data_IF_570233691504
#
_entry.id   IF_570233691504
#
_cell.length_a   1.000
_cell.length_b   1.000
_cell.length_c   1.000
_cell.angle_alpha   90.00
_cell.angle_beta   90.00
_cell.angle_gamma   90.00
#
_symmetry.space_group_name_H-M   'P 1'
#
loop_
_entity.id
_entity.type
_entity.pdbx_description
1 polymer ?
#
# COMPACT_ATOMS: atom_id res chain seq x y z
N UNK A 1 -4.79 -17.02 15.30
CA UNK A 1 -5.18 -15.77 15.84
C UNK A 1 -6.78 -15.59 15.70
N UNK A 2 -7.69 -14.87 16.63
CA UNK A 2 -8.99 -15.26 17.05
C UNK A 2 -9.56 -14.25 15.40
N UNK A 3 -10.67 -14.91 14.91
CA UNK A 3 -11.62 -14.52 13.39
C UNK A 3 -11.30 -12.80 13.75
N UNK A 4 -12.40 -12.61 14.47
CA UNK A 4 -12.50 -10.79 15.11
C UNK A 4 -11.59 -10.25 14.67
N UNK A 5 -9.84 -10.66 15.34
CA UNK A 5 -8.76 -9.60 14.47
C UNK A 5 -8.55 -10.34 13.29
N UNK A 6 -8.61 -10.79 12.67
CA UNK A 6 -8.45 -11.41 10.95
C UNK A 6 -9.33 -10.27 10.65
N UNK A 7 -10.67 -10.25 10.58
CA UNK A 7 -11.88 -9.56 10.08
C UNK A 7 -11.05 -7.24 10.25
N UNK A 8 -11.01 -7.36 11.38
CA UNK A 8 -10.67 -5.80 11.71
C UNK A 8 -9.37 -5.93 11.58
N UNK A 9 -8.15 -6.32 11.04
CA UNK A 9 -6.62 -6.05 10.17
C UNK A 9 -6.53 -5.93 9.37
N UNK A 10 -7.26 -6.51 8.20
CA UNK A 10 -6.96 -7.54 7.20
C UNK A 10 -8.24 -7.60 6.07
N UNK A 11 -9.29 -7.74 6.39
CA UNK A 11 -10.97 -7.82 5.62
C UNK A 11 -11.09 -6.11 5.45
N UNK A 12 -11.38 -5.54 6.27
CA UNK A 12 -11.62 -3.67 6.34
C UNK A 12 -10.16 -3.15 5.58
N UNK A 13 -9.24 -3.21 6.22
CA UNK A 13 -8.24 -2.48 5.17
C UNK A 13 -8.06 -2.75 3.71
N UNK A 14 -8.03 -3.80 3.73
CA UNK A 14 -8.71 -4.91 2.16
C UNK A 14 -9.94 -4.27 1.24
N UNK A 15 -11.05 -3.85 1.71
CA UNK A 15 -12.28 -3.49 1.46
C UNK A 15 -12.13 -2.45 1.11
N UNK A 16 -11.26 -1.32 2.00
CA UNK A 16 -10.72 0.39 1.43
C UNK A 16 -10.07 0.22 0.69
N UNK A 17 -9.23 -0.34 0.27
CA UNK A 17 -7.93 -0.34 -0.64
C UNK A 17 -8.86 -1.42 -1.97
N UNK A 18 -9.86 -1.68 -1.85
CA UNK A 18 -10.63 -2.53 -2.86
C UNK A 18 -11.15 -1.12 -3.72
N UNK A 19 -12.15 -0.24 -2.47
CA UNK A 19 -12.81 0.80 -3.21
C UNK A 19 -12.18 1.10 -3.84
N UNK A 20 -11.13 2.03 -3.24
CA UNK A 20 -10.51 2.82 -3.84
C UNK A 20 -9.29 2.79 -5.12
N UNK A 21 -9.58 1.93 -5.33
CA UNK A 21 -8.78 0.82 -6.70
C UNK A 21 -9.43 0.95 -7.59
N UNK A 22 -10.93 0.40 -7.26
CA UNK A 22 -12.22 0.50 -8.36
C UNK A 22 -12.20 1.56 -8.94
N UNK A 23 -12.84 2.86 -7.65
CA UNK A 23 -12.99 4.15 -7.96
C UNK A 23 -11.82 4.75 -8.43
N UNK A 24 -10.68 4.78 -8.41
CA UNK A 24 -9.62 5.86 -9.27
C UNK A 24 -9.79 4.79 -10.93
N UNK A 25 -9.29 3.70 -10.95
CA UNK A 25 -9.35 2.73 -12.13
C UNK A 25 -10.42 3.42 -12.51
N UNK A 26 -11.64 3.25 -12.86
CA UNK A 26 -12.94 3.48 -12.88
C UNK A 26 -12.82 4.85 -13.68
N UNK A 27 -12.31 5.82 -12.39
CA UNK A 27 -12.11 7.57 -13.15
C UNK A 27 -11.12 7.72 -14.23
N UNK A 28 -10.05 6.93 -14.28
CA UNK A 28 -9.18 7.24 -15.04
C UNK A 28 -9.51 6.27 -16.69
N UNK A 29 -10.87 5.33 -16.74
CA UNK A 29 -11.40 5.12 -17.76
C UNK A 29 -12.16 5.73 -18.42
N UNK A 30 -13.08 6.74 -17.38
CA UNK A 30 -13.55 7.64 -17.75
C UNK A 30 -13.03 8.50 -18.64
N UNK A 31 -12.33 9.36 -17.99
CA UNK A 31 -11.39 10.74 -18.13
C UNK A 31 -10.44 10.86 -19.46
N UNK A 32 -9.78 9.20 -19.49
CA UNK A 32 -9.41 8.61 -20.86
C UNK A 32 -10.11 8.55 -21.78
N UNK A 33 -11.93 8.33 -22.04
CA UNK A 33 -12.29 8.33 -23.20
C UNK A 33 -12.40 6.98 -23.59
N UNK A 34 -12.11 5.70 -22.30
CA UNK A 34 -12.19 4.93 -23.02
C UNK A 34 -13.74 4.07 -22.75
N UNK A 35 -14.73 4.54 -23.89
CA UNK A 35 -16.31 4.30 -23.26
C UNK A 35 -16.14 2.86 -22.72
N UNK A 36 -15.33 1.78 -23.67
CA UNK A 36 -15.34 0.06 -23.96
C UNK A 36 -14.94 -0.46 -22.61
N UNK A 37 -13.89 0.16 -22.30
CA UNK A 37 -13.32 -0.62 -21.10
C UNK A 37 -14.00 -0.87 -19.47
N UNK A 38 -15.38 -1.57 -19.85
CA UNK A 38 -15.83 -1.88 -18.40
C UNK A 38 -14.84 -3.27 -17.45
N UNK A 39 -14.95 -2.51 -16.64
CA UNK A 39 -13.99 -3.73 -15.66
C UNK A 39 -14.93 -5.01 -15.44
N UNK A 40 -13.99 -6.12 -16.08
CA UNK A 40 -14.47 -7.31 -16.23
C UNK A 40 -14.54 -7.83 -14.52
N UNK A 41 -15.07 -8.88 -14.45
CA UNK A 41 -15.37 -9.59 -13.07
C UNK A 41 -13.76 -10.30 -12.82
N UNK A 42 -13.02 -10.49 -13.30
CA UNK A 42 -12.00 -10.99 -13.72
C UNK A 42 -10.66 -10.20 -13.12
N UNK A 43 -10.86 -8.67 -13.68
CA UNK A 43 -10.48 -7.78 -13.36
C UNK A 43 -10.49 -7.67 -11.64
N UNK A 44 -12.09 -7.79 -11.43
CA UNK A 44 -12.54 -7.23 -9.80
C UNK A 44 -11.87 -7.73 -8.69
N UNK A 45 -11.81 -9.51 -9.19
CA UNK A 45 -11.87 -10.62 -8.31
C UNK A 45 -9.92 -9.98 -7.93
N UNK A 46 -9.27 -10.11 -9.31
CA UNK A 46 -7.61 -9.45 -9.34
C UNK A 46 -7.59 -8.58 -8.25
N UNK A 47 -8.58 -7.16 -8.30
CA UNK A 47 -8.24 -5.97 -7.77
C UNK A 47 -8.30 -6.11 -6.33
N UNK A 48 -9.40 -7.43 -5.77
CA UNK A 48 -9.76 -7.84 -4.13
C UNK A 48 -9.15 -8.56 -3.64
N UNK A 49 -8.27 -9.61 -4.74
CA UNK A 49 -7.32 -10.62 -4.48
C UNK A 49 -5.80 -9.44 -3.82
N UNK A 50 -5.51 -8.52 -4.83
CA UNK A 50 -4.73 -7.31 -4.81
C UNK A 50 -4.85 -7.14 -3.37
N UNK A 51 -6.19 -6.32 -2.76
CA UNK A 51 -5.99 -5.66 -1.97
C UNK A 51 -6.18 -6.55 -0.74
N UNK A 52 -5.86 -7.52 -0.19
CA UNK A 52 -6.04 -8.32 0.87
C UNK A 52 -4.97 -8.59 0.82
N UNK A 53 -3.95 -9.18 -0.27
CA UNK A 53 -2.17 -9.06 -0.51
C UNK A 53 -1.60 -7.90 0.38
N UNK A 54 -1.91 -6.77 -0.27
CA UNK A 54 -1.84 -5.40 0.62
C UNK A 54 -2.07 -5.18 2.16
N UNK A 55 -3.17 -5.15 2.47
CA UNK A 55 -3.21 -5.22 3.59
C UNK A 55 -2.81 -6.15 4.69
N UNK A 56 -2.38 -7.45 3.92
CA UNK A 56 -1.48 -8.20 4.90
C UNK A 56 -0.28 -7.95 5.18
N UNK A 57 0.47 -6.65 3.81
CA UNK A 57 1.53 -6.61 3.64
C UNK A 57 1.86 -5.53 4.68
N UNK A 58 0.75 -4.69 4.87
CA UNK A 58 0.93 -3.85 5.70
C UNK A 58 1.21 -4.46 7.67
N UNK A 59 0.81 -5.88 7.86
CA UNK A 59 1.61 -6.08 8.88
C UNK A 59 3.07 -5.99 9.30
N UNK A 60 3.40 -6.18 8.04
CA UNK A 60 5.10 -6.05 8.48
C UNK A 60 5.61 -5.17 9.09
N UNK A 61 4.95 -3.52 8.94
CA UNK A 61 5.25 -2.49 9.72
C UNK A 61 5.15 -2.36 11.64
N UNK A 62 4.13 -3.64 11.42
CA UNK A 62 3.78 -4.13 13.23
C UNK A 62 4.56 -4.79 14.03
N UNK A 63 5.62 -5.92 12.82
CA UNK A 63 6.46 -6.71 13.69
C UNK A 63 7.64 -5.88 14.40
N UNK A 64 7.46 -6.08 15.76
CA UNK A 64 8.70 -5.17 16.60
C UNK A 64 10.12 -5.37 16.01
N UNK A 65 10.31 -6.66 15.83
CA UNK A 65 11.72 -7.06 15.55
C UNK A 65 12.67 -6.07 14.69
N UNK A 66 11.54 -5.94 13.14
CA UNK A 66 12.61 -5.25 12.27
C UNK A 66 12.57 -3.84 12.29
N UNK A 67 14.24 -3.42 11.67
CA UNK A 67 14.02 -1.86 11.39
C UNK A 67 13.53 -1.27 10.60
N UNK A 68 13.10 0.02 10.14
CA UNK A 68 12.30 0.70 10.05
C UNK A 68 12.43 0.52 8.10
N UNK A 69 13.48 0.44 8.07
CA UNK A 69 14.00 0.36 5.91
C UNK A 69 14.02 -1.16 5.83
N UNK A 70 14.09 -2.39 6.65
CA UNK A 70 13.79 -3.41 6.23
C UNK A 70 12.27 -3.45 5.94
N UNK A 71 11.59 -3.09 6.86
CA UNK A 71 9.99 -3.00 6.93
C UNK A 71 9.82 -2.71 5.66
N UNK A 72 10.30 -1.14 5.28
CA UNK A 72 9.87 -0.62 3.81
C UNK A 72 9.94 -1.32 2.77
N UNK A 73 11.41 -1.74 3.08
CA UNK A 73 12.00 -2.96 1.55
C UNK A 73 11.31 -4.19 1.77
N UNK A 74 11.15 -5.11 2.94
CA UNK A 74 10.12 -6.26 2.61
C UNK A 74 8.51 -5.65 2.32
N UNK A 75 8.09 -4.38 2.23
CA UNK A 75 6.69 -4.20 1.97
C UNK A 75 7.05 -4.24 0.21
N UNK A 76 7.63 -3.39 -0.27
CA UNK A 76 7.85 -2.66 -1.65
C UNK A 76 8.27 -4.13 -2.07
N UNK A 77 9.36 -5.20 -2.03
CA UNK A 77 9.74 -6.35 -2.68
C UNK A 77 8.12 -7.31 -2.23
N UNK A 78 7.47 -7.10 -1.38
CA UNK A 78 5.86 -7.53 -1.41
C UNK A 78 4.81 -7.06 -2.38
N UNK A 79 4.80 -5.68 -2.33
CA UNK A 79 3.80 -4.74 -3.65
C UNK A 79 4.26 -5.14 -4.96
N UNK A 80 5.45 -4.68 -5.13
CA UNK A 80 5.66 -4.70 -6.64
C UNK A 80 5.72 -7.07 -7.08
N UNK A 81 6.10 -7.78 -6.14
CA UNK A 81 5.70 -8.86 -6.66
C UNK A 81 4.29 -8.86 -6.39
N UNK A 82 3.05 -8.69 -5.92
CA UNK A 82 1.56 -8.67 -5.71
C UNK A 82 1.36 -8.16 -6.79
N UNK A 83 1.61 -6.88 -7.19
CA UNK A 83 1.39 -6.20 -8.66
C UNK A 83 2.00 -6.62 -10.31
N UNK A 84 3.40 -7.53 -9.94
CA UNK A 84 3.45 -8.50 -11.30
C UNK A 84 2.56 -9.59 -11.32
N UNK A 85 2.17 -10.40 -10.38
CA UNK A 85 1.89 -11.91 -10.29
C UNK A 85 0.29 -11.13 -11.13
N UNK A 86 -0.38 -10.06 -10.40
CA UNK A 86 -1.96 -9.89 -10.59
C UNK A 86 -2.06 -9.41 -11.94
N UNK A 87 -1.11 -8.02 -12.24
CA UNK A 87 -1.55 -7.24 -13.57
C UNK A 87 -0.73 -7.87 -14.51
N UNK A 88 0.16 -8.78 -14.59
CA UNK A 88 0.74 -8.99 -15.33
C UNK A 88 0.47 -10.54 -16.00
N UNK A 89 0.41 -11.28 -14.74
CA UNK A 89 -0.13 -12.92 -14.88
C UNK A 89 -1.58 -13.19 -15.40
N UNK A 90 -2.50 -12.44 -14.08
CA UNK A 90 -3.61 -12.63 -13.87
C UNK A 90 -4.15 -11.74 -15.36
N UNK A 91 -4.20 -10.76 -15.17
CA UNK A 91 -5.01 -9.65 -15.98
C UNK A 91 -4.57 -9.17 -17.29
N UNK A 92 -3.41 -9.07 -18.23
CA UNK A 92 -2.84 -9.06 -19.08
C UNK A 92 -2.46 -10.35 -19.82
N UNK A 93 -2.33 -11.42 -19.35
CA UNK A 93 -2.41 -12.72 -19.61
C UNK A 93 -0.48 -12.63 -20.57
N UNK A 94 0.21 -12.17 -20.11
CA UNK A 94 1.63 -12.11 -20.36
C UNK A 94 1.96 -11.48 -21.97
N UNK A 95 0.63 -10.28 -22.30
CA UNK A 95 0.84 -10.13 -23.88
C UNK A 95 1.41 -8.65 -23.81
N UNK A 96 1.35 -7.87 -22.76
CA UNK A 96 2.14 -6.61 -22.20
C UNK A 96 2.70 -6.22 -21.36
N UNK A 97 4.02 -7.18 -21.60
CA UNK A 97 5.27 -7.44 -20.68
C UNK A 97 5.87 -5.51 -20.59
N UNK A 98 6.05 -5.36 -21.64
CA UNK A 98 6.44 -3.71 -21.63
C UNK A 98 5.45 -2.77 -21.13
N UNK A 99 4.55 -2.51 -21.11
CA UNK A 99 3.21 -2.07 -20.08
C UNK A 99 3.14 -2.44 -19.11
N UNK A 100 3.03 -3.29 -18.48
CA UNK A 100 3.64 -3.74 -16.90
C UNK A 100 4.81 -3.51 -16.28
N UNK A 101 5.81 -3.40 -17.32
CA UNK A 101 7.25 -3.13 -16.57
C UNK A 101 7.11 -1.63 -16.56
N UNK A 102 6.79 -0.42 -17.46
CA UNK A 102 6.69 0.69 -17.42
C UNK A 102 5.88 1.28 -16.30
N UNK A 103 4.36 0.91 -16.57
CA UNK A 103 3.86 1.30 -14.79
C UNK A 103 4.09 0.79 -13.57
N UNK A 104 4.42 -0.59 -13.40
CA UNK A 104 5.52 -1.09 -12.59
C UNK A 104 6.92 0.10 -11.85
N UNK A 105 7.17 0.41 -12.67
CA UNK A 105 8.35 1.51 -12.56
C UNK A 105 8.12 2.85 -11.84
N UNK A 106 6.90 3.45 -12.55
CA UNK A 106 5.93 4.76 -12.46
C UNK A 106 5.37 4.68 -10.82
N UNK A 107 5.14 2.97 -10.59
CA UNK A 107 4.49 2.67 -9.05
C UNK A 107 5.71 2.82 -8.12
N UNK A 108 6.49 2.13 -8.72
CA UNK A 108 7.78 1.98 -7.79
C UNK A 108 8.75 3.75 -7.23
N UNK A 109 8.58 4.73 -8.42
CA UNK A 109 9.01 6.40 -7.95
C UNK A 109 8.08 7.05 -7.01
N UNK A 110 6.71 6.56 -7.26
CA UNK A 110 5.23 7.02 -6.71
C UNK A 110 5.97 6.51 -5.00
N UNK A 111 6.02 4.90 -4.81
CA UNK A 111 6.05 4.14 -3.62
C UNK A 111 7.45 5.16 -3.21
N UNK A 112 8.30 5.30 -3.60
CA UNK A 112 9.50 5.77 -3.02
C UNK A 112 9.23 7.62 -2.39
N UNK A 113 8.74 8.00 -3.47
CA UNK A 113 8.23 9.37 -2.55
C UNK A 113 7.58 9.21 -1.29
N UNK A 114 6.28 8.35 -1.57
CA UNK A 114 5.02 7.98 -0.33
C UNK A 114 5.95 7.94 0.77
N UNK A 115 6.64 6.97 0.86
CA UNK A 115 7.46 6.29 2.13
C UNK A 115 8.66 6.98 2.50
N UNK A 116 9.16 8.18 1.50
CA UNK A 116 10.34 9.63 1.75
C UNK A 116 9.20 10.67 2.99
N UNK A 117 8.09 10.86 2.20
CA UNK A 117 7.48 11.51 2.95
C UNK A 117 7.04 11.21 4.24
N UNK A 118 6.43 9.60 4.44
CA UNK A 118 5.87 9.19 5.33
C UNK A 118 7.58 9.14 6.29
N UNK A 119 8.51 9.01 6.33
CA UNK A 119 9.45 8.87 6.96
C UNK A 119 9.76 10.04 7.28
N UNK A 120 9.96 11.47 6.83
CA UNK A 120 9.81 12.70 7.05
C UNK A 120 9.26 12.91 7.91
N UNK A 121 7.54 13.11 7.70
CA UNK A 121 6.77 12.80 9.00
C UNK A 121 6.67 12.54 10.10
N UNK A 122 7.34 11.14 10.06
CA UNK A 122 7.45 10.47 11.61
C UNK A 122 8.63 10.48 12.08
N UNK A 123 10.11 11.52 11.66
CA UNK A 123 11.11 12.21 11.93
C UNK A 123 10.62 13.20 12.55
N UNK A 124 9.75 14.04 12.32
CA UNK A 124 9.29 15.16 12.66
C UNK A 124 8.62 15.14 14.26
N UNK A 125 7.83 14.43 13.71
CA UNK A 125 6.48 13.57 15.15
C UNK A 125 7.44 13.16 16.38
N UNK A 126 8.35 12.15 15.98
CA UNK A 126 9.57 11.30 17.09
C UNK A 126 10.13 13.26 17.84
N UNK A 127 10.26 13.98 16.94
CA UNK A 127 11.39 14.84 17.38
C UNK A 127 10.38 16.20 18.06
N UNK A 128 9.23 16.23 18.19
CA UNK A 128 8.27 17.16 18.62
C UNK A 128 7.92 16.26 20.02
N UNK A 129 7.62 14.98 20.16
CA UNK A 129 7.71 13.90 21.17
C UNK A 129 8.43 14.10 22.06
N UNK A 130 10.20 14.11 21.72
CA UNK A 130 11.13 14.33 22.61
C UNK A 130 11.20 15.47 23.29
N UNK A 131 10.73 16.20 22.25
CA UNK A 131 11.03 17.99 22.95
C UNK A 131 9.69 18.20 24.08
N UNK A 132 8.83 18.05 23.78
CA UNK A 132 7.27 17.46 24.38
C UNK A 132 7.70 17.47 25.74
N UNK A 133 8.50 15.83 25.68
CA UNK A 133 8.67 14.93 27.18
C UNK A 133 10.04 16.17 27.62
N UNK A 134 10.84 16.61 27.01
CA UNK A 134 11.99 17.38 27.31
C UNK A 134 11.39 18.48 28.63
N UNK A 135 10.32 19.01 27.95
CA UNK A 135 9.16 20.52 28.68
C UNK A 135 8.51 19.81 30.00
N UNK A 136 7.97 18.37 29.94
CA UNK A 136 7.37 18.18 30.95
C UNK A 136 8.23 17.34 32.00
N UNK A 137 9.64 16.70 31.75
CA UNK A 137 10.43 17.09 33.16
C UNK A 137 10.94 17.99 33.32
N UNK A 138 11.09 19.43 33.23
CA UNK A 138 11.53 20.46 33.32
C UNK A 138 10.18 21.03 34.41
N UNK A 139 9.22 20.93 34.44
CA UNK A 139 8.15 21.20 35.29
C UNK A 139 7.34 19.70 36.56
N UNK A 140 7.68 19.11 35.86
CA UNK A 140 7.69 18.09 36.85
C UNK A 140 8.57 17.87 37.82
N UNK A 141 9.76 18.62 38.40
CA UNK A 141 11.30 18.89 38.95
C UNK A 141 10.83 17.56 39.81
N UNK A 142 11.72 16.32 39.40
CA UNK A 142 12.33 15.65 40.33
C UNK A 142 14.05 16.23 40.88
#
# INVERSE_FOLDING_TARGET
>A
MKVKKIISAIIYPACLFFTLLTLISQTIVTLAGFTTLILTFKTLIAFFVFSLLLSALNRIFYIKSFGIGLKIFLHYIGFLISFLVIFLVIISGNSNTAGALITSLILSIIYFIIAGITLIIRRSLKKTEKENKKYENVFIGK
#
